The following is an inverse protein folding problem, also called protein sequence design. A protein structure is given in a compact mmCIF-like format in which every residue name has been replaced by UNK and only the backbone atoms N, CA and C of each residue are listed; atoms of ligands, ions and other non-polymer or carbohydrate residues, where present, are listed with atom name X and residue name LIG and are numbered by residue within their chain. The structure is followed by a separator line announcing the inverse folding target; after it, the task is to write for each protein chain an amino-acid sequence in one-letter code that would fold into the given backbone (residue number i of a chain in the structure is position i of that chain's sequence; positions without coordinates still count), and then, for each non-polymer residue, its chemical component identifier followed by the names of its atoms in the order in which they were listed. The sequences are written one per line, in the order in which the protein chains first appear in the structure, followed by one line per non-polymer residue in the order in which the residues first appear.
data_IF_023802761514
#
_entry.id   IF_023802761514
#
_cell.length_a   1.000
_cell.length_b   1.000
_cell.length_c   1.000
_cell.angle_alpha   90.00
_cell.angle_beta   90.00
_cell.angle_gamma   90.00
#
_symmetry.space_group_name_H-M   'P 1'
#
loop_
_entity.id
_entity.type
_entity.pdbx_description
1 polymer ?
#
# COMPACT_ATOMS: atom_id res chain seq x y z
N UNK A 1 -10.38 30.58 -8.75
CA UNK A 1 -11.62 30.59 -9.64
C UNK A 1 -12.56 29.23 -9.85
N UNK A 2 -13.42 29.02 -9.89
CA UNK A 2 -14.18 27.90 -9.69
C UNK A 2 -14.63 28.10 -11.49
N UNK A 3 -14.36 26.49 -12.21
CA UNK A 3 -14.61 26.90 -13.77
C UNK A 3 -15.14 25.63 -13.82
N UNK A 4 -15.70 25.03 -15.03
CA UNK A 4 -16.78 24.22 -15.91
C UNK A 4 -15.38 23.33 -15.97
N UNK A 5 -15.51 21.89 -15.68
CA UNK A 5 -14.98 20.90 -16.58
C UNK A 5 -15.97 20.20 -17.46
N UNK A 6 -15.01 20.90 -19.13
CA UNK A 6 -15.03 20.72 -20.27
C UNK A 6 -13.94 19.71 -21.05
N UNK A 7 -14.54 18.64 -21.77
CA UNK A 7 -13.18 17.73 -22.46
C UNK A 7 -13.01 18.52 -23.57
N UNK A 8 -14.06 19.40 -24.31
CA UNK A 8 -13.58 20.35 -25.33
C UNK A 8 -12.78 21.40 -24.67
N UNK A 9 -11.41 21.71 -25.52
CA UNK A 9 -10.74 22.74 -25.56
C UNK A 9 -11.49 23.88 -26.45
N UNK A 10 -11.60 24.76 -25.23
CA UNK A 10 -11.36 26.24 -25.20
C UNK A 10 -12.01 27.12 -24.54
N UNK A 11 -13.17 26.56 -23.30
CA UNK A 11 -13.66 27.35 -23.07
C UNK A 11 -13.95 27.08 -21.31
N UNK A 12 -13.18 26.92 -20.73
CA UNK A 12 -13.25 27.12 -19.32
C UNK A 12 -14.21 28.69 -18.33
N UNK A 13 -15.56 28.42 -18.23
CA UNK A 13 -16.02 29.48 -18.44
C UNK A 13 -15.90 29.62 -16.90
N UNK A 14 -16.11 31.06 -15.99
CA UNK A 14 -16.19 30.76 -14.51
C UNK A 14 -17.30 31.02 -13.67
N UNK A 15 -17.37 29.68 -13.13
CA UNK A 15 -18.99 29.21 -12.46
C UNK A 15 -18.25 29.98 -11.24
N UNK A 16 -19.98 30.23 -10.33
CA UNK A 16 -20.12 30.79 -9.22
C UNK A 16 -19.27 30.30 -8.21
N UNK A 17 -18.38 30.42 -6.68
CA UNK A 17 -17.89 29.62 -5.78
C UNK A 17 -18.19 28.67 -5.35
N UNK A 18 -19.86 28.64 -5.06
CA UNK A 18 -20.55 27.88 -4.60
C UNK A 18 -20.79 26.64 -4.93
N UNK A 19 -20.45 26.57 -6.21
CA UNK A 19 -20.74 25.05 -7.13
C UNK A 19 -19.36 24.18 -6.85
N UNK A 20 -18.12 24.97 -6.37
CA UNK A 20 -17.24 24.09 -5.90
C UNK A 20 -17.02 24.39 -4.98
N UNK A 21 -17.69 24.09 -3.60
CA UNK A 21 -17.26 24.84 -2.45
C UNK A 21 -16.85 22.90 -1.61
N UNK A 22 -17.06 22.10 -2.52
CA UNK A 22 -16.91 20.34 -2.23
C UNK A 22 -15.81 20.13 -3.25
N UNK A 23 -14.90 20.82 -3.97
CA UNK A 23 -14.06 20.66 -5.07
C UNK A 23 -12.65 21.44 -3.99
N UNK A 24 -12.86 22.49 -3.52
CA UNK A 24 -11.80 23.32 -2.96
C UNK A 24 -11.16 22.58 -2.26
N UNK A 25 -9.66 22.70 -2.84
CA UNK A 25 -8.40 22.42 -2.21
C UNK A 25 -8.54 22.87 -0.93
N UNK A 26 -8.33 22.11 0.48
CA UNK A 26 -7.70 23.20 1.66
C UNK A 26 -7.13 23.82 1.42
N UNK A 27 -7.23 25.10 2.20
CA UNK A 27 -6.62 26.21 1.82
C UNK A 27 -5.13 26.29 3.03
N UNK A 28 -5.56 24.91 4.08
CA UNK A 28 -4.74 24.86 5.23
C UNK A 28 -4.36 23.64 5.29
N UNK A 29 -2.97 22.97 4.90
CA UNK A 29 -2.33 21.13 5.41
C UNK A 29 -1.73 21.37 6.67
N UNK A 30 -2.42 20.51 7.76
CA UNK A 30 -0.91 20.11 8.72
C UNK A 30 -0.16 19.66 7.72
N UNK A 31 1.19 20.53 8.79
CA UNK A 31 2.96 20.28 8.43
C UNK A 31 2.79 19.22 9.54
N UNK A 32 3.66 18.36 8.64
CA UNK A 32 4.56 17.68 10.04
C UNK A 32 6.08 17.63 9.60
N UNK A 33 6.24 18.54 11.30
CA UNK A 33 7.77 18.62 11.15
C UNK A 33 8.46 17.32 11.75
N UNK A 34 9.64 16.86 11.34
CA UNK A 34 10.60 15.89 11.81
C UNK A 34 11.20 16.18 12.86
N UNK A 35 11.23 15.06 13.67
CA UNK A 35 11.94 15.15 15.38
C UNK A 35 13.33 16.00 14.67
N UNK A 36 13.76 16.93 15.77
CA UNK A 36 15.02 17.35 16.43
C UNK A 36 16.18 15.68 16.01
N UNK A 37 16.94 15.84 14.97
CA UNK A 37 18.27 14.76 14.56
C UNK A 37 17.95 13.14 14.18
N UNK A 38 16.24 13.50 13.55
CA UNK A 38 16.07 12.80 12.89
C UNK A 38 16.67 12.26 11.33
N UNK A 39 16.49 11.28 11.25
CA UNK A 39 17.14 10.67 9.66
C UNK A 39 15.40 11.51 8.99
N UNK A 40 16.00 12.03 7.54
CA UNK A 40 14.76 13.00 6.77
C UNK A 40 14.99 12.32 5.17
N UNK A 41 14.59 11.96 5.11
CA UNK A 41 14.37 10.73 3.63
C UNK A 41 13.04 11.56 2.66
N UNK A 42 13.22 11.93 1.28
CA UNK A 42 12.38 12.26 0.38
C UNK A 42 11.31 12.07 0.05
N UNK A 43 10.00 12.29 -0.68
CA UNK A 43 9.07 11.17 -1.09
C UNK A 43 9.73 10.47 -2.19
N UNK A 44 8.79 9.73 -2.56
CA UNK A 44 9.41 8.75 -3.80
C UNK A 44 9.78 9.53 -4.80
N UNK A 45 10.51 9.08 -5.71
CA UNK A 45 10.44 9.54 -7.33
C UNK A 45 9.38 9.15 -8.36
N UNK A 46 8.77 9.51 -9.28
CA UNK A 46 8.15 9.13 -10.11
C UNK A 46 8.57 7.49 -10.29
N UNK A 47 7.71 6.87 -10.93
CA UNK A 47 8.19 5.54 -11.52
C UNK A 47 8.92 5.74 -12.52
N UNK A 48 9.95 4.85 -12.83
CA UNK A 48 10.74 4.99 -14.58
C UNK A 48 9.54 4.21 -15.24
N UNK A 49 9.51 4.30 -16.91
CA UNK A 49 9.25 3.68 -17.72
C UNK A 49 9.50 2.21 -17.44
N UNK A 50 8.52 1.62 -17.68
CA UNK A 50 8.96 0.11 -17.71
C UNK A 50 9.83 -0.32 -18.84
N UNK A 51 10.27 -1.46 -18.38
CA UNK A 51 11.84 -2.12 -18.91
C UNK A 51 11.36 -2.56 -20.40
N UNK A 52 10.40 -2.85 -20.69
CA UNK A 52 9.38 -3.20 -21.62
C UNK A 52 8.13 -3.11 -21.74
N UNK A 53 7.81 -2.89 -22.77
CA UNK A 53 6.26 -3.30 -23.04
C UNK A 53 5.22 -4.21 -22.87
N UNK A 54 5.68 -5.25 -22.99
CA UNK A 54 4.92 -6.28 -22.27
C UNK A 54 6.10 -7.43 -21.53
N UNK A 55 5.47 -8.16 -21.02
CA UNK A 55 5.97 -9.65 -20.04
C UNK A 55 5.98 -10.80 -20.99
N UNK A 56 7.40 -11.68 -20.84
CA UNK A 56 7.31 -12.95 -20.73
C UNK A 56 7.61 -13.62 -19.30
N UNK A 57 7.57 -14.81 -19.87
CA UNK A 57 8.22 -16.03 -18.73
C UNK A 57 9.29 -15.60 -17.78
N UNK A 58 10.36 -15.27 -18.89
CA UNK A 58 11.57 -15.46 -18.44
C UNK A 58 11.98 -13.79 -18.04
N UNK A 59 11.07 -12.68 -19.00
CA UNK A 59 11.39 -11.36 -18.65
C UNK A 59 10.43 -10.95 -18.02
N UNK A 60 9.89 -10.18 -16.67
CA UNK A 60 8.72 -9.67 -16.57
C UNK A 60 9.31 -8.10 -17.25
N UNK A 61 8.19 -7.18 -17.55
CA UNK A 61 8.49 -5.71 -17.38
C UNK A 61 8.52 -5.12 -15.81
N UNK A 62 9.44 -4.37 -15.59
CA UNK A 62 9.65 -3.98 -14.54
C UNK A 62 9.81 -2.68 -14.29
N UNK A 63 9.29 -2.35 -13.27
CA UNK A 63 9.92 -0.54 -13.38
C UNK A 63 10.42 -0.38 -11.87
N UNK A 64 11.12 0.90 -11.81
CA UNK A 64 11.73 1.25 -10.17
C UNK A 64 11.68 2.52 -10.09
N UNK A 65 11.38 2.91 -8.73
CA UNK A 65 11.58 4.47 -8.39
C UNK A 65 12.30 4.22 -6.95
N UNK A 66 13.08 5.79 -6.66
CA UNK A 66 14.27 5.60 -5.49
C UNK A 66 13.12 6.64 -4.60
N UNK A 67 14.11 6.98 -3.52
CA UNK A 67 14.10 8.03 -2.62
C UNK A 67 15.14 8.51 -2.06
N UNK A 68 15.85 9.33 -1.76
CA UNK A 68 17.26 9.84 -1.17
C UNK A 68 17.02 10.40 0.28
N UNK A 69 18.03 10.26 1.18
CA UNK A 69 18.57 10.68 2.37
C UNK A 69 18.24 12.40 1.92
N UNK A 70 17.45 13.36 2.45
CA UNK A 70 17.51 14.63 2.72
C UNK A 70 18.85 15.30 3.95
N UNK A 71 17.94 14.38 4.75
CA UNK A 71 19.08 15.22 6.31
C UNK A 71 19.21 13.56 6.61
N UNK A 72 20.94 13.23 7.27
CA UNK A 72 21.22 12.54 7.72
C UNK A 72 20.97 12.42 9.03
N UNK A 73 20.53 11.31 10.05
CA UNK A 73 20.36 10.81 11.43
C UNK A 73 21.45 12.03 12.03
N UNK A 74 21.64 12.77 12.91
CA UNK A 74 22.10 13.37 14.53
C UNK A 74 22.08 12.34 15.60
N UNK A 75 23.03 12.71 16.79
CA UNK A 75 23.66 11.83 17.80
C UNK A 75 21.93 11.59 18.58
N UNK A 76 21.68 10.37 19.00
CA UNK A 76 20.00 9.67 19.23
C UNK A 76 19.27 10.13 18.82
N UNK A 77 19.20 10.78 17.67
CA UNK A 77 17.86 10.30 16.50
C UNK A 77 17.78 9.14 15.92
N UNK A 78 16.83 8.95 15.22
CA UNK A 78 16.50 7.57 14.65
C UNK A 78 17.55 7.56 13.33
N UNK A 79 17.81 6.16 13.05
CA UNK A 79 18.99 6.04 11.73
C UNK A 79 17.91 6.33 10.76
N UNK A 80 18.91 6.32 9.37
CA UNK A 80 18.24 6.47 7.85
C UNK A 80 18.03 5.02 7.62
N UNK A 81 17.04 4.71 7.20
CA UNK A 81 16.44 3.12 6.14
C UNK A 81 17.81 2.45 5.54
N UNK A 82 18.02 1.67 5.17
CA UNK A 82 19.11 0.78 4.40
C UNK A 82 18.81 0.95 2.95
N UNK A 83 20.01 1.37 2.66
CA UNK A 83 19.77 1.55 0.90
C UNK A 83 18.71 0.79 -0.16
N UNK A 84 18.40 -0.34 0.08
CA UNK A 84 17.70 -1.35 -0.50
C UNK A 84 16.22 -0.85 -0.03
N UNK A 85 16.11 0.01 0.82
CA UNK A 85 14.61 0.07 1.33
C UNK A 85 14.43 1.45 0.87
N UNK A 86 15.42 2.07 0.11
CA UNK A 86 15.52 3.42 -0.51
C UNK A 86 14.80 2.93 -2.07
N UNK A 87 14.95 1.70 -2.49
CA UNK A 87 14.83 1.68 -3.80
C UNK A 87 13.88 0.46 -4.02
N UNK A 88 12.42 1.03 -4.80
CA UNK A 88 11.41 0.31 -4.89
C UNK A 88 11.47 -0.60 -6.36
N UNK A 89 11.13 -1.82 -6.24
CA UNK A 89 11.16 -2.75 -7.30
C UNK A 89 9.36 -2.86 -7.53
N UNK A 90 8.26 -2.72 -8.61
CA UNK A 90 7.27 -2.94 -9.13
C UNK A 90 7.15 -3.54 -10.50
N UNK A 91 6.44 -4.64 -10.28
CA UNK A 91 5.75 -5.34 -12.01
C UNK A 91 5.31 -4.02 -12.63
N UNK A 92 5.40 -4.18 -14.19
CA UNK A 92 4.03 -3.48 -15.23
C UNK A 92 4.31 -4.23 -16.24
N UNK A 93 2.86 -3.55 -16.93
CA UNK A 93 3.11 -4.50 -18.29
C UNK A 93 2.48 -5.95 -17.72
N UNK A 94 1.62 -6.03 -17.35
CA UNK A 94 1.51 -7.92 -16.84
C UNK A 94 1.30 -8.48 -18.38
N UNK A 95 0.50 -7.55 -19.60
CA UNK A 95 0.39 -8.56 -20.32
C UNK A 95 1.40 -9.13 -21.34
N UNK A 96 1.19 -10.24 -21.52
CA UNK A 96 1.96 -10.82 -22.58
C UNK A 96 2.11 -10.00 -24.18
N UNK A 97 3.48 -10.48 -25.00
CA UNK A 97 3.73 -9.87 -25.97
C UNK A 97 3.29 -10.06 -26.90
N UNK A 98 2.68 -11.43 -27.34
CA UNK A 98 1.12 -12.12 -28.18
C UNK A 98 -0.07 -11.60 -28.09
N UNK A 99 -0.44 -10.96 -26.65
CA UNK A 99 -2.28 -10.74 -26.40
C UNK A 99 -2.49 -11.10 -25.31
N UNK A 100 -1.78 -12.05 -24.83
CA UNK A 100 -2.49 -12.65 -23.82
C UNK A 100 -1.72 -12.30 -22.24
N UNK A 101 -2.80 -12.80 -21.54
CA UNK A 101 -2.23 -12.02 -19.89
C UNK A 101 -3.13 -12.66 -18.71
N UNK A 102 -2.72 -13.08 -17.75
CA UNK A 102 -3.29 -13.44 -16.55
C UNK A 102 -4.07 -12.69 -16.26
N UNK A 103 -5.52 -12.40 -15.90
CA UNK A 103 -6.62 -12.24 -15.33
C UNK A 103 -6.69 -13.07 -13.76
N UNK A 104 -5.97 -11.67 -12.75
CA UNK A 104 -6.58 -12.19 -11.35
C UNK A 104 -7.56 -11.45 -10.63
N UNK A 105 -8.28 -12.55 -10.38
CA UNK A 105 -9.83 -11.92 -9.48
C UNK A 105 -9.03 -11.81 -8.06
N UNK A 106 -10.19 -11.23 -7.24
CA UNK A 106 -9.93 -10.78 -6.14
C UNK A 106 -10.14 -12.03 -4.86
N UNK A 107 -9.02 -11.93 -3.85
CA UNK A 107 -9.02 -12.98 -2.90
C UNK A 107 -10.43 -13.02 -2.39
N UNK A 108 -10.90 -14.12 -2.27
CA UNK A 108 -12.42 -14.69 -1.38
C UNK A 108 -11.20 -14.47 -0.06
N UNK A 109 -12.56 -14.06 1.31
CA UNK A 109 -12.43 -14.58 2.42
C UNK A 109 -11.34 -15.09 3.03
N UNK A 110 -10.97 -15.23 4.28
CA UNK A 110 -10.06 -15.62 4.62
C UNK A 110 -11.05 -17.23 5.16
N UNK A 111 -10.33 -18.40 4.96
CA UNK A 111 -11.58 -19.58 5.08
C UNK A 111 -10.82 -20.06 6.95
N UNK A 112 -9.98 -19.05 7.68
CA UNK A 112 -9.76 -19.04 9.00
C UNK A 112 -10.67 -19.89 9.75
N UNK A 113 -10.68 -20.47 10.89
CA UNK A 113 -11.47 -20.57 11.93
C UNK A 113 -10.71 -19.82 12.80
N UNK A 114 -11.79 -19.24 13.81
CA UNK A 114 -11.47 -18.37 15.00
C UNK A 114 -10.48 -19.27 16.28
N UNK A 115 -10.51 -20.94 16.04
CA UNK A 115 -9.87 -21.68 16.98
C UNK A 115 -8.48 -21.83 16.85
N UNK A 116 -7.93 -21.58 15.46
CA UNK A 116 -6.71 -21.16 14.98
C UNK A 116 -5.97 -20.19 14.80
N UNK A 117 -6.64 -19.59 14.32
CA UNK A 117 -6.51 -18.12 13.63
C UNK A 117 -5.80 -18.04 12.08
N UNK A 118 -5.36 -19.35 11.78
CA UNK A 118 -4.79 -19.41 10.93
C UNK A 118 -5.59 -20.07 9.74
N UNK A 119 -5.27 -19.41 8.17
CA UNK A 119 -6.36 -20.47 7.38
C UNK A 119 -5.43 -19.90 6.22
N UNK A 120 -6.35 -20.17 4.43
CA UNK A 120 -5.66 -19.83 3.66
C UNK A 120 -6.70 -18.99 2.63
N UNK A 121 -6.63 -17.85 1.95
CA UNK A 121 -7.74 -17.15 1.25
C UNK A 121 -7.39 -17.78 -0.47
N UNK A 122 -8.03 -18.20 -1.03
CA UNK A 122 -7.82 -18.35 -2.55
C UNK A 122 -8.61 -17.74 -3.70
N UNK A 123 -8.24 -16.96 -4.68
CA UNK A 123 -8.75 -16.72 -5.36
C UNK A 123 -8.36 -17.49 -7.06
N UNK A 124 -8.97 -16.94 -7.99
CA UNK A 124 -9.08 -17.42 -9.39
C UNK A 124 -8.95 -16.58 -9.62
N UNK A 125 -7.75 -17.42 -10.99
CA UNK A 125 -6.65 -16.66 -11.85
C UNK A 125 -7.07 -17.19 -13.45
N UNK A 126 -7.85 -16.75 -14.43
CA UNK A 126 -7.18 -16.75 -15.67
C UNK A 126 -6.50 -16.80 -16.80
N UNK A 127 -6.69 -17.24 -17.58
CA UNK A 127 -5.66 -16.76 -19.19
C UNK A 127 -6.66 -15.79 -19.76
N UNK A 128 -7.27 -14.62 -20.04
CA UNK A 128 -7.57 -13.96 -21.18
C UNK A 128 -6.55 -13.33 -22.60
N UNK A 129 -7.09 -13.20 -23.37
CA UNK A 129 -6.80 -12.26 -25.22
C UNK A 129 -7.41 -10.67 -24.65
N UNK A 130 -6.43 -10.08 -24.81
CA UNK A 130 -6.89 -8.47 -25.22
C UNK A 130 -8.08 -8.00 -24.72
N UNK A 131 -9.42 -8.26 -24.91
CA UNK A 131 -10.23 -8.11 -24.41
C UNK A 131 -11.16 -8.93 -23.65
N UNK A 132 -10.56 -9.52 -22.26
CA UNK A 132 -11.45 -10.25 -21.13
C UNK A 132 -11.92 -11.61 -21.24
N UNK A 133 -12.06 -12.22 -22.69
CA UNK A 133 -12.12 -13.58 -23.17
C UNK A 133 -11.66 -14.51 -22.83
N UNK A 134 -12.02 -15.67 -21.67
CA UNK A 134 -11.73 -16.55 -21.00
C UNK A 134 -10.89 -17.51 -22.08
N UNK A 135 -10.02 -17.98 -22.10
CA UNK A 135 -9.28 -18.78 -22.72
C UNK A 135 -8.61 -19.94 -22.22
N UNK A 136 -8.05 -20.94 -23.00
CA UNK A 136 -7.45 -21.53 -22.61
C UNK A 136 -5.92 -21.61 -22.00
N UNK A 137 -6.27 -22.28 -20.78
CA UNK A 137 -4.71 -21.69 -19.46
C UNK A 137 -3.45 -21.64 -21.06
N UNK A 138 -3.08 -22.92 -21.67
CA UNK A 138 -2.05 -23.20 -22.72
C UNK A 138 -1.40 -21.56 -23.56
N UNK A 139 -2.70 -20.80 -23.71
CA UNK A 139 -2.10 -19.76 -24.58
C UNK A 139 -1.23 -18.88 -23.80
N UNK A 140 -1.54 -18.44 -22.43
CA UNK A 140 -0.44 -17.74 -21.17
C UNK A 140 0.75 -18.46 -20.77
N UNK A 141 0.68 -19.81 -21.01
CA UNK A 141 2.29 -20.76 -20.99
C UNK A 141 3.66 -19.40 -20.97
N UNK A 142 3.60 -18.71 -22.01
CA UNK A 142 4.83 -18.20 -21.87
C UNK A 142 4.88 -16.49 -20.89
N UNK A 143 4.00 -16.92 -19.41
CA UNK A 143 3.85 -16.23 -19.04
C UNK A 143 4.14 -16.72 -17.68
N UNK A 144 4.19 -15.92 -15.96
CA UNK A 144 4.40 -16.28 -14.93
C UNK A 144 3.02 -16.97 -14.25
N UNK A 145 2.49 -17.69 -13.54
CA UNK A 145 1.26 -17.81 -13.53
C UNK A 145 1.41 -17.60 -12.25
N UNK A 146 -0.01 -16.75 -11.64
CA UNK A 146 -0.29 -15.94 -10.48
C UNK A 146 -0.20 -17.07 -9.69
N UNK A 147 -0.16 -16.75 -8.00
CA UNK A 147 -0.59 -17.69 -6.65
C UNK A 147 -1.83 -17.53 -6.77
N UNK A 148 -2.49 -18.65 -6.71
CA UNK A 148 -4.16 -19.09 -6.41
C UNK A 148 -4.49 -19.01 -5.13
N UNK A 149 -3.58 -19.29 -4.20
CA UNK A 149 -3.54 -19.54 -2.58
C UNK A 149 -2.82 -18.59 -1.90
N UNK A 150 -2.56 -18.07 -0.71
CA UNK A 150 -1.91 -17.60 0.20
C UNK A 150 -2.43 -17.29 1.84
N UNK A 151 -1.28 -17.89 2.24
CA UNK A 151 -1.87 -17.71 4.03
C UNK A 151 -2.71 -16.49 4.39
N UNK A 152 -3.09 -16.58 5.26
CA UNK A 152 -4.07 -15.03 5.66
C UNK A 152 -4.26 -15.82 7.47
N UNK A 153 -4.38 -14.69 7.98
CA UNK A 153 -4.55 -14.54 9.68
C UNK A 153 -5.87 -14.32 10.02
N UNK A 154 -6.70 -14.76 10.44
CA UNK A 154 -8.17 -13.84 11.12
C UNK A 154 -7.91 -13.35 12.31
N UNK A 155 -7.70 -12.14 12.63
CA UNK A 155 -7.96 -11.33 13.77
C UNK A 155 -9.50 -11.53 14.61
N UNK A 156 -9.39 -12.70 15.51
CA UNK A 156 -10.40 -13.12 16.20
C UNK A 156 -10.59 -12.49 17.53
N UNK A 157 -11.89 -11.72 17.75
CA UNK A 157 -11.45 -11.27 19.26
C UNK A 157 -11.78 -12.22 20.16
N UNK A 158 -10.58 -12.22 20.74
CA UNK A 158 -10.30 -13.00 21.90
C UNK A 158 -11.41 -12.37 23.30
N UNK A 159 -12.33 -12.71 23.89
CA UNK A 159 -13.14 -12.41 24.49
C UNK A 159 -12.38 -12.74 26.06
N UNK A 160 -11.10 -12.00 26.52
CA UNK A 160 -10.38 -12.29 27.31
C UNK A 160 -11.25 -11.85 28.68
N UNK A 161 -12.05 -12.52 29.47
CA UNK A 161 -13.08 -12.24 30.61
C UNK A 161 -11.34 -12.05 31.46
N UNK A 162 -11.56 -10.49 31.83
CA UNK A 162 -10.70 -10.47 33.22
C UNK A 162 -11.43 -10.51 34.67
N UNK A 163 -10.51 -11.15 35.25
CA UNK A 163 -11.28 -11.31 36.36
C UNK A 163 -11.08 -9.66 37.13
N UNK A 164 -11.88 -9.57 38.01
CA UNK A 164 -12.02 -8.44 39.39
C UNK A 164 -10.51 -8.26 39.74
N UNK A 165 -10.37 -6.61 39.47
CA UNK A 165 -9.19 -6.07 40.05
C UNK A 165 -8.87 -6.63 41.35
N UNK A 166 -7.48 -7.53 42.01
CA UNK A 166 -7.20 -7.29 44.14
C UNK A 166 -7.37 -6.13 44.08
N UNK A 167 -7.96 -6.26 45.39
CA UNK A 167 -7.86 -5.13 46.42
C UNK A 167 -6.56 -4.51 46.15
N UNK A 168 -6.58 -2.96 46.34
CA UNK A 168 -5.55 -2.63 46.80
C UNK A 168 -4.58 -2.56 47.71
N UNK A 169 -3.08 -2.56 47.15
CA UNK A 169 -2.01 -2.99 48.30
C UNK A 169 -2.03 -1.63 49.17
N UNK A 170 -1.96 -1.90 50.77
CA UNK A 170 -1.36 -0.75 51.68
C UNK A 170 -0.71 -0.13 50.85
N UNK A 171 -0.82 1.45 50.76
CA UNK A 171 0.56 2.72 50.61
C UNK A 171 1.61 2.36 51.39
N UNK A 172 3.10 2.13 50.71
CA UNK A 172 4.04 2.19 51.52
C UNK A 172 4.22 3.14 52.78
N UNK A 173 4.31 3.03 53.77
CA UNK A 173 4.30 4.03 55.01
C UNK A 173 5.10 5.44 54.34
N UNK A 174 4.22 5.98 54.89
CA UNK A 174 5.20 7.30 54.31
C UNK A 174 6.48 7.79 55.72
N UNK A 175 7.41 6.88 55.27
CA UNK A 175 8.62 7.88 55.67
C UNK A 175 8.92 9.18 54.99
N UNK A 176 8.04 10.18 55.63
CA UNK A 176 8.54 11.51 55.42
C UNK A 176 9.84 11.42 56.24
N UNK A 177 10.75 11.32 55.36
CA UNK A 177 12.00 11.79 56.74
C UNK A 177 11.99 13.57 56.21
N UNK A 178 11.49 13.86 57.48
CA UNK A 178 12.03 15.73 57.51
C UNK A 178 13.63 15.51 57.71
N UNK A 179 14.50 16.02 57.03
CA UNK A 179 15.94 16.95 57.24
C UNK A 179 16.33 17.19 56.05
#
# INVERSE_FOLDING_TARGET
ACTTHSDASDFKEAVADWLCTQLKPPTEEPCLLPCPYDCVVSGWSNWSPCSQSCSTRNKMAMRYRNRTIIAPHGPGGHPCPDPDEMLQMDGCNSHGCHGYSWLTLPWQPCNASCDSGEGVQLREVWCVQDNQDMVNESKCELLTKPVTARSCVQDCPVQCEVSPWSEWSPCPPLNCQPN
#
